data_IF_592551581636
#
_entry.id   IF_592551581636
#
_cell.length_a   1.000
_cell.length_b   1.000
_cell.length_c   1.000
_cell.angle_alpha   90.00
_cell.angle_beta   90.00
_cell.angle_gamma   90.00
#
_symmetry.space_group_name_H-M   'P 1'
#
loop_
_entity.id
_entity.type
_entity.pdbx_description
1 polymer ?
#
# COMPACT_ATOMS: atom_id res chain seq x y z
N UNK A 1 0.21 19.92 0.98
CA UNK A 1 -0.42 18.55 1.85
C UNK A 1 -1.75 19.07 2.38
N UNK A 2 -2.76 18.95 1.25
CA UNK A 2 -4.29 18.61 1.55
C UNK A 2 -4.20 17.71 2.88
N UNK A 3 -5.00 18.18 3.42
CA UNK A 3 -5.43 17.07 4.78
C UNK A 3 -6.30 16.30 3.97
N UNK A 4 -6.17 15.17 3.76
CA UNK A 4 -7.60 14.17 3.39
C UNK A 4 -8.26 13.82 4.28
N UNK A 5 -9.66 13.98 4.47
CA UNK A 5 -10.60 13.64 5.36
C UNK A 5 -10.41 12.12 5.89
N UNK A 6 -10.77 11.67 7.00
CA UNK A 6 -10.75 10.09 7.25
C UNK A 6 -12.49 9.73 7.25
N UNK A 7 -12.63 9.31 5.62
CA UNK A 7 -13.76 8.49 5.30
C UNK A 7 -14.33 7.60 6.79
N UNK A 8 -13.28 6.75 7.24
CA UNK A 8 -13.31 6.03 8.70
C UNK A 8 -14.54 6.49 9.78
N UNK A 9 -14.41 7.88 10.01
CA UNK A 9 -15.39 8.62 11.27
C UNK A 9 -16.64 8.98 10.52
N UNK A 10 -17.05 8.11 9.50
CA UNK A 10 -18.64 8.61 8.80
C UNK A 10 -19.51 7.72 9.15
N UNK A 11 -20.48 7.90 9.14
CA UNK A 11 -21.85 7.12 9.78
C UNK A 11 -22.01 5.75 8.52
N UNK A 12 -21.71 6.28 7.79
CA UNK A 12 -21.91 5.24 6.12
C UNK A 12 -20.59 4.10 6.62
N UNK A 13 -19.44 4.41 6.81
CA UNK A 13 -18.58 3.38 7.10
C UNK A 13 -18.53 2.39 8.50
N UNK A 14 -19.38 2.96 9.38
CA UNK A 14 -19.97 2.19 11.02
C UNK A 14 -20.75 1.31 10.02
N UNK A 15 -22.08 1.48 9.26
CA UNK A 15 -22.84 1.00 9.12
C UNK A 15 -22.24 0.05 8.07
N UNK A 16 -21.62 0.27 6.79
CA UNK A 16 -21.07 -1.39 6.44
C UNK A 16 -20.42 -2.46 6.80
N UNK A 17 -19.26 -1.60 8.13
CA UNK A 17 -18.55 -2.43 8.46
C UNK A 17 -19.38 -3.62 9.20
N UNK A 18 -20.79 -3.20 9.74
CA UNK A 18 -21.54 -3.95 10.90
C UNK A 18 -21.94 -4.95 9.76
N UNK A 19 -22.71 -4.41 8.30
CA UNK A 19 -23.32 -5.42 7.49
C UNK A 19 -22.01 -6.35 7.09
N UNK A 20 -20.55 -5.79 6.90
CA UNK A 20 -19.43 -7.00 6.29
C UNK A 20 -19.32 -8.00 7.30
N UNK A 21 -19.43 -7.54 8.54
CA UNK A 21 -19.19 -8.51 10.15
C UNK A 21 -20.20 -9.80 9.65
N UNK A 22 -21.66 -8.79 9.44
CA UNK A 22 -22.96 -9.60 9.54
C UNK A 22 -23.13 -10.74 8.38
N UNK A 23 -22.22 -10.46 6.72
CA UNK A 23 -22.55 -11.30 6.13
C UNK A 23 -21.61 -12.49 6.18
N UNK A 24 -20.58 -11.91 6.67
CA UNK A 24 -19.24 -13.64 6.89
C UNK A 24 -19.56 -14.07 8.63
N UNK A 25 -20.11 -13.52 9.26
CA UNK A 25 -20.64 -14.09 10.45
C UNK A 25 -21.38 -15.47 10.20
N UNK A 26 -22.37 -15.10 9.20
CA UNK A 26 -23.39 -16.32 8.42
C UNK A 26 -22.86 -17.25 7.35
N UNK A 27 -21.08 -17.29 7.48
CA UNK A 27 -20.28 -17.97 6.61
C UNK A 27 -20.52 -17.45 5.22
N UNK A 28 -21.32 -16.14 4.76
CA UNK A 28 -21.18 -15.77 3.47
C UNK A 28 -19.95 -14.56 2.75
N UNK A 29 -19.61 -15.14 1.69
CA UNK A 29 -18.75 -14.18 0.84
C UNK A 29 -19.07 -12.87 0.24
N UNK A 30 -19.95 -12.80 -0.02
CA UNK A 30 -21.04 -12.22 -0.71
C UNK A 30 -22.17 -11.58 -0.20
N UNK A 31 -22.54 -9.87 -0.09
CA UNK A 31 -24.08 -9.56 0.53
C UNK A 31 -25.11 -10.00 -0.97
N UNK A 32 -25.94 -10.74 -0.26
CA UNK A 32 -27.37 -10.46 -1.06
C UNK A 32 -28.32 -9.21 -1.17
N UNK A 33 -29.20 -9.44 -1.78
CA UNK A 33 -29.93 -8.39 -2.48
C UNK A 33 -30.50 -7.42 -1.64
N UNK A 34 -30.63 -7.58 -0.58
CA UNK A 34 -31.33 -6.71 0.45
C UNK A 34 -30.02 -6.37 1.64
N UNK A 35 -29.39 -7.02 1.66
CA UNK A 35 -27.79 -6.55 2.34
C UNK A 35 -27.36 -5.81 1.56
N UNK A 36 -27.41 -5.85 0.09
CA UNK A 36 -26.33 -4.98 -0.75
C UNK A 36 -27.66 -3.43 -0.85
N UNK A 37 -28.55 -3.61 -1.15
CA UNK A 37 -29.59 -2.64 -0.45
C UNK A 37 -29.63 -1.65 0.19
N UNK A 38 -29.54 -1.91 1.49
CA UNK A 38 -29.14 -1.83 3.10
C UNK A 38 -27.95 -0.72 3.06
N UNK A 39 -26.76 -1.80 2.49
CA UNK A 39 -25.32 -1.08 2.61
C UNK A 39 -25.18 0.25 1.49
N UNK A 40 -25.58 0.14 0.59
CA UNK A 40 -26.06 1.57 -0.45
C UNK A 40 -26.98 2.45 0.09
N UNK A 41 -28.07 2.03 1.16
CA UNK A 41 -28.96 3.18 1.72
C UNK A 41 -27.81 3.79 2.69
N UNK A 42 -26.78 2.95 3.40
CA UNK A 42 -26.30 3.44 4.41
C UNK A 42 -25.25 4.84 4.15
N UNK A 43 -24.76 5.22 2.65
CA UNK A 43 -24.22 5.97 1.84
C UNK A 43 -25.21 6.91 1.15
N UNK A 44 -26.36 6.99 1.15
CA UNK A 44 -27.23 7.68 0.48
C UNK A 44 -27.60 6.95 -1.17
N UNK A 45 -26.75 6.01 -1.59
CA UNK A 45 -27.36 5.46 -2.88
C UNK A 45 -27.93 4.56 -2.92
N UNK A 46 -28.78 4.04 -3.92
CA UNK A 46 -29.85 3.66 -4.38
C UNK A 46 -29.93 3.15 -6.03
N UNK A 47 -29.80 1.80 -6.55
CA UNK A 47 -30.32 0.93 -7.55
C UNK A 47 -31.44 1.59 -8.26
N UNK A 48 -31.49 1.64 -9.36
CA UNK A 48 -32.65 2.53 -10.73
C UNK A 48 -32.14 2.13 -11.69
N UNK A 49 -33.46 1.81 -12.84
CA UNK A 49 -32.80 1.65 -14.61
C UNK A 49 -32.40 2.73 -15.05
N UNK A 50 -31.87 2.40 -15.67
CA UNK A 50 -30.97 3.78 -16.51
C UNK A 50 -32.05 3.64 -18.45
N UNK A 51 -31.62 5.05 -18.20
CA UNK A 51 -31.97 4.68 -20.04
C UNK A 51 -31.38 4.54 -20.82
N UNK A 52 -31.81 4.00 -21.94
CA UNK A 52 -31.06 3.16 -23.02
C UNK A 52 -30.13 4.10 -23.67
N UNK A 53 -30.16 5.03 -23.69
CA UNK A 53 -28.59 6.16 -24.46
C UNK A 53 -27.77 6.65 -23.35
N UNK A 54 -27.79 5.95 -22.06
CA UNK A 54 -26.83 6.71 -21.39
C UNK A 54 -25.63 5.97 -21.60
N UNK A 55 -24.38 6.27 -20.90
CA UNK A 55 -22.97 6.03 -20.85
C UNK A 55 -22.85 5.23 -19.61
N UNK A 56 -22.47 4.11 -19.76
CA UNK A 56 -22.21 2.98 -19.05
C UNK A 56 -20.77 3.38 -18.28
N UNK A 57 -20.77 3.48 -17.05
CA UNK A 57 -19.28 3.75 -16.15
C UNK A 57 -18.96 2.59 -15.10
N UNK A 58 -18.11 1.89 -14.66
CA UNK A 58 -17.76 1.38 -13.91
C UNK A 58 -17.64 1.78 -12.47
N UNK A 59 -17.69 1.87 -11.28
CA UNK A 59 -16.63 1.91 -10.22
C UNK A 59 -16.68 0.74 -9.49
N UNK A 60 -15.22 0.69 -8.83
CA UNK A 60 -14.55 -0.69 -8.04
C UNK A 60 -13.69 -0.35 -7.48
N UNK A 61 -14.09 -0.78 -5.90
CA UNK A 61 -12.89 -0.90 -4.87
C UNK A 61 -12.82 -2.23 -4.71
N UNK A 62 -11.39 -2.50 -4.89
CA UNK A 62 -11.13 -3.94 -4.46
C UNK A 62 -9.72 -3.95 -3.84
N UNK A 63 -9.64 -5.11 -3.26
CA UNK A 63 -8.32 -5.46 -2.53
C UNK A 63 -7.62 -5.93 -3.11
N UNK A 64 -6.27 -5.03 -2.59
CA UNK A 64 -4.67 -5.60 -3.30
C UNK A 64 -4.10 -5.53 -2.48
N UNK A 65 -2.52 -6.67 -2.84
CA UNK A 65 -1.48 -6.73 -1.35
C UNK A 65 -0.83 -6.07 -1.85
N UNK A 66 -0.81 -4.96 -2.64
CA UNK A 66 0.17 -4.04 -2.50
C UNK A 66 -0.32 -2.79 -1.91
N UNK A 67 -1.54 -2.64 -2.03
CA UNK A 67 -2.27 -0.66 -1.91
C UNK A 67 -3.00 -1.24 -0.57
N UNK A 68 -3.68 -2.12 -0.27
CA UNK A 68 -4.67 -2.56 0.35
C UNK A 68 -6.02 -1.87 -0.72
N UNK A 69 -7.32 -1.21 -0.08
CA UNK A 69 -8.44 -0.69 -1.05
C UNK A 69 -7.86 0.04 -2.31
N UNK A 70 -8.27 -0.26 -3.28
CA UNK A 70 -8.18 0.62 -4.15
C UNK A 70 -9.30 0.97 -4.80
N UNK A 71 -9.80 2.13 -5.18
CA UNK A 71 -10.69 3.01 -5.66
C UNK A 71 -10.54 2.61 -7.30
N UNK A 72 -11.39 2.42 -8.27
CA UNK A 72 -10.95 2.28 -9.91
C UNK A 72 -12.47 3.30 -10.22
N UNK A 73 -11.99 3.84 -11.50
CA UNK A 73 -13.22 4.06 -12.24
C UNK A 73 -12.97 4.63 -13.74
N UNK A 74 -14.18 4.47 -14.84
CA UNK A 74 -13.38 4.25 -15.80
C UNK A 74 -15.07 3.93 -16.72
N UNK A 75 -14.67 3.74 -18.23
CA UNK A 75 -16.05 2.64 -19.11
C UNK A 75 -16.55 1.79 -18.09
N UNK A 76 -17.73 1.65 -18.42
CA UNK A 76 -18.31 0.16 -17.98
C UNK A 76 -18.97 -0.20 -19.27
N UNK A 77 -20.24 -1.46 -19.25
CA UNK A 77 -20.34 -1.90 -19.83
C UNK A 77 -19.66 -2.91 -20.53
N UNK A 78 -20.01 -2.31 -22.04
CA UNK A 78 -19.34 -2.84 -23.20
C UNK A 78 -17.89 -2.53 -23.78
N UNK A 79 -17.76 -1.42 -23.72
CA UNK A 79 -16.37 -0.19 -23.49
C UNK A 79 -15.68 -0.57 -22.06
N UNK A 80 -15.75 -1.27 -20.63
CA UNK A 80 -15.18 -1.34 -19.98
C UNK A 80 -14.79 -2.86 -20.01
N UNK A 81 -15.16 -3.77 -21.24
CA UNK A 81 -14.46 -5.33 -21.61
C UNK A 81 -13.71 -4.90 -22.55
N UNK A 82 -13.17 -3.70 -23.02
CA UNK A 82 -12.10 -3.38 -23.94
C UNK A 82 -11.07 -3.71 -23.01
N UNK A 83 -10.05 -4.15 -23.62
CA UNK A 83 -8.40 -4.34 -23.37
C UNK A 83 -8.21 -3.02 -22.62
N UNK A 84 -7.62 -2.54 -21.43
CA UNK A 84 -7.12 -1.59 -21.34
C UNK A 84 -5.64 -0.73 -21.95
N UNK A 85 -5.08 -1.98 -22.75
CA UNK A 85 -3.75 -1.93 -23.57
C UNK A 85 -4.49 -0.88 -24.68
N UNK A 86 -5.46 -1.10 -25.24
CA UNK A 86 -5.85 -0.15 -26.00
C UNK A 86 -5.94 1.30 -26.39
N UNK A 87 -5.81 1.96 -24.67
CA UNK A 87 -6.30 3.22 -24.13
C UNK A 87 -4.94 3.58 -24.00
N UNK A 88 -4.69 5.32 -23.79
CA UNK A 88 -3.12 5.50 -23.08
C UNK A 88 -3.89 5.50 -21.71
N UNK A 89 -2.47 5.88 -20.81
CA UNK A 89 -2.32 6.15 -19.62
C UNK A 89 -3.91 6.74 -19.18
N UNK A 90 -4.39 6.25 -17.88
CA UNK A 90 -5.33 6.99 -17.29
C UNK A 90 -6.89 7.33 -18.56
N UNK A 91 -7.15 6.73 -19.38
CA UNK A 91 -7.98 6.83 -20.32
C UNK A 91 -9.17 5.80 -20.11
N UNK A 92 -8.71 4.41 -19.94
CA UNK A 92 -9.67 3.67 -19.82
C UNK A 92 -10.24 3.44 -18.39
N UNK A 93 -9.76 4.08 -17.31
CA UNK A 93 -9.49 4.09 -16.10
C UNK A 93 -8.61 4.62 -15.35
N UNK A 94 -8.83 5.00 -13.92
CA UNK A 94 -8.33 6.04 -12.75
C UNK A 94 -8.16 5.09 -12.10
N UNK A 95 -7.11 5.04 -10.53
CA UNK A 95 -7.03 4.82 -9.68
C UNK A 95 -6.90 5.07 -8.37
N UNK A 96 -7.23 5.29 -7.39
CA UNK A 96 -6.06 5.54 -5.90
C UNK A 96 -6.70 4.95 -4.74
N UNK A 97 -5.64 5.00 -3.86
CA UNK A 97 -5.63 4.11 -2.37
C UNK A 97 -6.92 5.02 -1.80
N UNK A 98 -7.76 3.93 -1.08
CA UNK A 98 -9.04 4.00 -0.61
C UNK A 98 -8.82 5.65 0.65
N UNK A 99 -7.58 5.63 1.16
CA UNK A 99 -6.61 6.10 2.30
C UNK A 99 -6.42 7.53 1.97
N UNK A 100 -6.10 7.23 0.75
CA UNK A 100 -5.21 8.69 -0.02
C UNK A 100 -6.23 9.38 -0.97
N UNK A 101 -7.38 9.69 -1.02
CA UNK A 101 -7.89 10.15 -1.83
C UNK A 101 -9.24 10.55 -0.98
N UNK A 102 -10.30 11.68 -1.46
CA UNK A 102 -11.23 11.83 -1.50
C UNK A 102 -12.27 12.25 -2.54
N UNK A 103 -13.31 11.90 -2.61
CA UNK A 103 -14.42 12.17 -3.83
C UNK A 103 -14.07 13.16 -4.78
N UNK A 104 -13.88 14.50 -4.27
CA UNK A 104 -13.30 15.84 -5.28
C UNK A 104 -12.15 15.29 -5.68
N UNK A 105 -10.95 15.00 -4.56
CA UNK A 105 -10.02 14.27 -5.73
C UNK A 105 -9.83 13.66 -6.73
N UNK A 106 -10.47 12.63 -6.32
CA UNK A 106 -10.98 11.54 -7.38
C UNK A 106 -11.62 11.82 -8.79
N UNK A 107 -12.33 12.66 -8.36
CA UNK A 107 -13.20 13.29 -9.72
C UNK A 107 -12.18 13.76 -10.82
N UNK A 108 -11.51 14.90 -9.90
CA UNK A 108 -10.23 15.61 -11.00
C UNK A 108 -9.15 14.59 -11.72
N UNK A 109 -9.25 13.12 -10.97
CA UNK A 109 -8.82 12.02 -11.94
C UNK A 109 -9.61 11.58 -12.92
N UNK A 110 -10.57 11.46 -12.75
CA UNK A 110 -12.04 10.79 -13.38
C UNK A 110 -11.93 11.78 -14.53
N UNK A 111 -11.98 13.08 -14.68
CA UNK A 111 -12.29 13.96 -15.95
C UNK A 111 -10.87 13.68 -16.86
N UNK A 112 -9.99 12.75 -16.48
CA UNK A 112 -9.15 12.32 -17.74
C UNK A 112 -9.39 11.61 -18.30
N UNK A 113 -10.31 10.76 -18.40
CA UNK A 113 -11.11 8.88 -18.94
C UNK A 113 -11.81 9.45 -19.91
N UNK A 114 -11.99 8.70 -20.84
CA UNK A 114 -12.71 8.91 -22.05
C UNK A 114 -14.28 8.54 -21.53
N UNK A 115 -14.54 8.05 -20.35
CA UNK A 115 -15.85 8.21 -19.62
C UNK A 115 -16.37 9.96 -19.54
N UNK A 116 -15.45 10.13 -19.06
CA UNK A 116 -15.67 11.88 -18.83
C UNK A 116 -15.92 12.45 -20.08
N UNK A 117 -15.23 12.27 -20.95
CA UNK A 117 -15.66 12.41 -22.46
C UNK A 117 -16.96 12.28 -22.89
N UNK A 118 -17.44 11.14 -22.74
CA UNK A 118 -18.35 10.68 -23.53
C UNK A 118 -19.24 11.36 -22.70
N UNK A 119 -19.67 11.53 -21.32
CA UNK A 119 -20.36 11.92 -20.51
C UNK A 119 -20.13 13.91 -21.22
N UNK A 120 -19.21 14.55 -20.55
CA UNK A 120 -19.70 16.11 -21.20
C UNK A 120 -19.73 16.23 -22.91
N UNK A 121 -19.35 15.28 -23.72
CA UNK A 121 -20.24 15.19 -25.05
C UNK A 121 -21.55 14.91 -24.88
N UNK A 122 -22.31 14.32 -24.32
CA UNK A 122 -23.75 13.82 -23.98
C UNK A 122 -23.92 14.59 -23.46
N UNK A 123 -23.53 15.53 -22.23
CA UNK A 123 -24.42 16.66 -21.87
C UNK A 123 -24.14 17.60 -22.74
N UNK A 124 -23.39 17.75 -23.52
CA UNK A 124 -23.46 19.03 -24.97
C UNK A 124 -24.61 19.36 -25.82
N UNK A 125 -24.26 17.87 -25.75
CA UNK A 125 -25.91 17.65 -26.73
C UNK A 125 -27.08 17.67 -26.56
N UNK A 126 -26.98 17.55 -25.31
CA UNK A 126 -28.74 17.76 -24.46
C UNK A 126 -28.67 19.31 -23.83
N UNK A 127 -27.63 20.23 -23.91
CA UNK A 127 -27.31 21.31 -23.66
C UNK A 127 -27.29 21.88 -21.98
N UNK A 128 -26.95 20.65 -21.30
CA UNK A 128 -27.19 20.71 -19.73
C UNK A 128 -25.76 20.66 -19.19
N UNK A 129 -25.67 21.03 -17.91
CA UNK A 129 -24.10 20.60 -17.23
C UNK A 129 -24.02 19.32 -16.89
N UNK A 130 -22.70 18.79 -17.05
CA UNK A 130 -22.19 17.39 -16.32
C UNK A 130 -22.45 17.10 -14.93
N UNK A 131 -22.74 15.83 -14.50
CA UNK A 131 -23.39 15.82 -12.82
C UNK A 131 -21.92 15.37 -11.85
N UNK A 132 -21.04 16.56 -11.86
CA UNK A 132 -19.84 16.86 -11.01
C UNK A 132 -19.98 16.38 -10.20
N UNK A 133 -21.18 17.56 -8.89
CA UNK A 133 -21.27 17.44 -8.10
C UNK A 133 -21.87 15.47 -7.66
N UNK A 134 -22.77 15.05 -8.70
CA UNK A 134 -23.34 13.80 -8.29
C UNK A 134 -22.42 12.91 -8.59
N UNK A 135 -21.07 13.27 -9.69
CA UNK A 135 -19.79 12.10 -9.42
C UNK A 135 -19.34 12.00 -8.25
N UNK A 136 -18.62 13.42 -7.88
CA UNK A 136 -18.01 13.54 -6.80
C UNK A 136 -18.47 12.78 -5.23
N UNK A 137 -19.80 12.71 -4.86
CA UNK A 137 -20.49 12.40 -4.06
C UNK A 137 -20.70 10.51 -4.03
N UNK A 138 -20.68 10.54 -5.48
CA UNK A 138 -20.77 8.65 -5.55
C UNK A 138 -19.37 8.43 -5.08
N UNK A 139 -18.14 9.02 -5.66
CA UNK A 139 -16.52 8.88 -5.49
C UNK A 139 -16.58 8.55 -3.85
N UNK A 140 -17.42 9.53 -3.22
CA UNK A 140 -17.24 9.68 -1.81
C UNK A 140 -17.81 8.58 -1.31
N UNK A 141 -19.02 8.24 -1.78
CA UNK A 141 -20.00 7.34 -1.36
C UNK A 141 -19.09 5.91 -0.93
N UNK A 142 -18.69 6.21 -2.08
CA UNK A 142 -18.00 4.43 -2.65
C UNK A 142 -16.69 4.48 -1.45
N UNK A 143 -16.04 5.31 -0.71
CA UNK A 143 -15.21 5.65 -0.45
C UNK A 143 -15.69 5.58 0.82
N UNK A 144 -16.47 6.16 1.67
CA UNK A 144 -16.90 5.86 2.80
C UNK A 144 -17.74 4.42 2.90
N UNK A 145 -18.11 4.31 2.01
CA UNK A 145 -18.21 2.18 2.24
C UNK A 145 -17.36 1.39 2.97
N UNK A 146 -16.45 1.56 1.51
CA UNK A 146 -14.62 0.92 1.60
C UNK A 146 -14.17 1.42 2.64
N UNK A 147 -14.03 2.20 3.64
CA UNK A 147 -13.43 2.65 4.61
C UNK A 147 -14.13 1.54 6.08
N UNK A 148 -15.37 1.20 5.98
CA UNK A 148 -16.47 0.50 6.64
C UNK A 148 -15.28 -1.13 6.57
N UNK A 149 -14.52 -1.38 5.67
CA UNK A 149 -13.80 -2.77 5.34
C UNK A 149 -12.50 -2.65 5.20
N UNK A 150 -12.02 -2.02 5.61
CA UNK A 150 -10.26 -1.69 5.07
C UNK A 150 -9.62 -2.76 6.36
N UNK A 151 -8.44 -3.62 5.33
CA UNK A 151 -8.43 -4.94 5.64
C UNK A 151 -7.27 -4.65 7.66
N UNK A 152 -6.43 -3.31 7.09
CA UNK A 152 -5.64 -3.40 8.01
C UNK A 152 -6.04 -2.16 9.49
N UNK A 153 -7.43 -2.51 9.48
CA UNK A 153 -8.43 -1.58 10.45
C UNK A 153 -8.09 -2.37 11.95
N UNK A 154 -7.49 -1.46 12.89
CA UNK A 154 -7.29 -2.48 13.79
C UNK A 154 -8.82 -3.04 14.80
N UNK A 155 -8.49 -4.60 15.28
CA UNK A 155 -9.54 -5.23 15.56
C UNK A 155 -10.38 -5.48 14.63
N UNK A 156 -10.14 -5.24 13.08
CA UNK A 156 -11.24 -6.17 11.91
C UNK A 156 -11.66 -7.25 12.26
N UNK A 157 -13.24 -7.26 12.00
CA UNK A 157 -13.13 -8.85 12.13
C UNK A 157 -13.70 -9.20 10.49
N UNK A 158 -13.98 -8.48 9.30
CA UNK A 158 -14.48 -8.68 8.48
C UNK A 158 -13.19 -7.19 6.77
N UNK A 159 -13.47 -8.23 6.16
CA UNK A 159 -12.52 -6.79 4.88
C UNK A 159 -12.95 -7.02 3.97
N UNK A 160 -13.50 -6.06 3.61
CA UNK A 160 -14.29 -5.59 1.76
C UNK A 160 -12.45 -6.42 0.98
N UNK A 161 -13.80 -7.31 0.53
CA UNK A 161 -12.79 -7.92 -1.00
C UNK A 161 -12.76 -7.63 -2.43
N UNK A 162 -13.89 -6.84 -2.45
CA UNK A 162 -14.46 -6.14 -3.39
C UNK A 162 -16.08 -5.11 -3.69
N UNK A 163 -16.07 -4.05 -3.47
CA UNK A 163 -17.33 -3.37 -4.18
C UNK A 163 -17.55 -2.73 -5.31
N UNK A 164 -18.39 -3.29 -6.30
CA UNK A 164 -18.65 -3.00 -7.87
C UNK A 164 -19.57 -2.34 -7.85
N UNK A 165 -19.74 -1.16 -8.39
CA UNK A 165 -20.93 -0.08 -8.47
C UNK A 165 -20.75 0.15 -10.25
N UNK A 166 -22.36 -0.72 -10.91
CA UNK A 166 -22.17 -0.37 -12.38
C UNK A 166 -22.98 0.36 -11.98
N UNK A 167 -23.33 1.91 -13.12
CA UNK A 167 -23.32 3.08 -13.42
C UNK A 167 -23.44 3.55 -14.42
N UNK A 168 -24.68 3.91 -14.89
CA UNK A 168 -25.31 4.97 -16.11
C UNK A 168 -25.96 6.23 -15.62
N UNK A 169 -24.71 7.45 -16.67
CA UNK A 169 -25.08 8.70 -16.64
C UNK A 169 -25.97 9.11 -17.67
N UNK A 170 -26.59 10.06 -17.97
CA UNK A 170 -27.34 10.61 -18.85
C UNK A 170 -27.37 11.97 -19.67
N UNK A 171 -25.70 12.30 -19.02
CA UNK A 171 -25.20 13.61 -19.30
C UNK A 171 -25.88 14.73 -18.36
N UNK A 172 -26.55 14.82 -17.31
CA UNK A 172 -27.02 15.21 -16.55
C UNK A 172 -26.98 14.38 -14.92
N UNK A 173 -27.48 13.30 -15.17
CA UNK A 173 -27.46 12.70 -13.61
C UNK A 173 -26.90 11.39 -13.76
N UNK A 174 -26.03 11.06 -12.50
CA UNK A 174 -25.75 9.40 -12.73
C UNK A 174 -26.56 8.46 -11.67
N UNK A 175 -26.56 7.16 -11.74
CA UNK A 175 -27.45 6.62 -11.17
C UNK A 175 -26.60 5.42 -11.46
N UNK A 176 -27.01 4.67 -10.22
CA UNK A 176 -26.17 3.45 -9.81
C UNK A 176 -27.54 2.61 -10.63
N UNK A 177 -27.02 1.23 -11.30
CA UNK A 177 -28.18 0.50 -12.21
C UNK A 177 -27.57 -1.12 -11.52
N UNK A 178 -26.73 -1.48 -11.40
CA UNK A 178 -26.81 -2.96 -10.57
C UNK A 178 -25.34 -2.41 -9.23
N UNK A 179 -25.00 -3.32 -8.55
CA UNK A 179 -24.46 -3.14 -7.27
C UNK A 179 -23.56 -5.01 -7.27
N UNK A 180 -22.73 -4.73 -6.44
CA UNK A 180 -22.15 -5.94 -5.96
C UNK A 180 -21.20 -6.43 -4.85
N UNK A 181 -21.33 -6.88 -4.11
CA UNK A 181 -19.96 -6.79 -2.96
C UNK A 181 -19.84 -7.85 -2.43
N UNK A 182 -18.69 -8.36 -2.33
CA UNK A 182 -17.67 -9.76 -1.34
C UNK A 182 -16.88 -9.10 -0.29
N UNK A 183 -16.65 -9.67 0.79
CA UNK A 183 -16.19 -9.78 1.75
C UNK A 183 -15.51 -11.05 2.19
N UNK A 184 -14.77 -10.82 2.72
CA UNK A 184 -13.83 -11.77 3.39
C UNK A 184 -13.12 -11.50 4.97
N UNK A 185 -12.19 -12.25 5.70
CA UNK A 185 -12.12 -12.26 6.67
C UNK A 185 -10.80 -11.46 5.98
N UNK A 186 -10.18 -10.61 7.17
CA UNK A 186 -9.19 -9.79 6.91
C UNK A 186 -7.70 -10.20 7.21
N UNK A 187 -6.86 -9.57 6.28
CA UNK A 187 -5.03 -10.76 6.00
C UNK A 187 -4.61 -10.62 7.45
N UNK A 188 -3.87 -11.62 8.12
CA UNK A 188 -2.99 -11.25 8.93
C UNK A 188 -2.64 -9.33 9.22
N UNK A 189 -2.64 -8.59 10.02
CA UNK A 189 -2.33 -7.46 10.25
C UNK A 189 -0.39 -7.69 10.37
N UNK A 190 -0.39 -6.71 9.18
CA UNK A 190 1.37 -6.87 8.90
C UNK A 190 1.82 -6.28 10.06
N UNK A 191 2.87 -6.57 10.68
CA UNK A 191 3.50 -5.76 11.41
C UNK A 191 4.26 -4.25 11.24
N UNK A 192 3.69 -3.31 12.15
CA UNK A 192 3.85 -2.07 11.64
C UNK A 192 5.41 -1.69 11.14
N UNK A 193 5.36 -1.07 10.39
CA UNK A 193 6.50 -0.90 9.32
C UNK A 193 7.67 -0.30 10.41
N UNK A 194 8.56 -0.55 10.60
CA UNK A 194 9.25 0.16 12.37
C UNK A 194 9.93 1.67 11.49
N UNK A 195 9.27 2.21 10.80
CA UNK A 195 9.81 3.87 10.35
C UNK A 195 10.70 4.37 10.86
N UNK A 196 10.86 3.97 12.37
CA UNK A 196 11.60 5.20 13.03
C UNK A 196 12.89 4.11 13.21
N UNK A 197 13.58 2.71 12.66
CA UNK A 197 14.54 2.58 12.63
C UNK A 197 14.88 3.18 11.40
N UNK A 198 14.30 3.77 10.16
CA UNK A 198 14.86 4.61 9.16
C UNK A 198 15.77 5.44 9.17
N UNK A 199 15.90 6.32 10.48
CA UNK A 199 16.46 7.44 11.17
C UNK A 199 17.80 6.62 11.50
N UNK A 200 17.74 5.16 12.47
CA UNK A 200 19.48 4.50 13.00
C UNK A 200 20.05 4.17 11.59
N UNK A 201 19.47 4.00 10.36
CA UNK A 201 20.06 3.57 9.31
C UNK A 201 20.72 5.12 8.36
N UNK A 202 19.94 5.84 8.42
CA UNK A 202 20.49 6.91 8.02
C UNK A 202 21.63 8.46 8.63
N UNK A 203 21.27 8.25 9.79
CA UNK A 203 22.31 8.88 10.78
C UNK A 203 22.42 7.50 12.31
N UNK A 204 23.50 6.92 11.81
CA UNK A 204 24.00 5.84 12.58
C UNK A 204 25.07 6.63 13.75
N UNK A 205 24.70 6.51 15.17
CA UNK A 205 25.79 6.77 16.00
C UNK A 205 26.60 6.02 16.51
N UNK A 206 26.24 4.69 16.49
CA UNK A 206 27.43 3.55 16.75
C UNK A 206 27.07 2.83 15.21
N UNK A 207 28.29 2.12 14.88
CA UNK A 207 28.15 1.35 13.67
C UNK A 207 29.36 -0.10 13.76
N UNK A 208 28.55 -1.00 13.65
CA UNK A 208 29.32 -2.59 13.55
C UNK A 208 29.69 -2.81 12.15
N UNK A 209 30.54 -3.62 11.81
CA UNK A 209 31.21 -4.07 10.62
C UNK A 209 31.68 -5.25 10.73
N UNK A 210 30.78 -6.36 10.02
CA UNK A 210 31.77 -7.62 9.84
C UNK A 210 31.90 -7.87 8.43
N UNK A 211 33.16 -8.53 8.72
CA UNK A 211 33.68 -8.73 7.14
C UNK A 211 34.76 -8.00 6.80
N UNK A 212 35.61 -7.10 7.70
CA UNK A 212 36.57 -6.57 7.66
C UNK A 212 37.77 -7.21 7.57
N UNK A 213 38.64 -7.32 6.83
CA UNK A 213 40.34 -8.26 7.20
C UNK A 213 41.19 -7.31 7.50
N UNK A 214 42.16 -8.29 8.58
CA UNK A 214 43.29 -7.79 8.87
C UNK A 214 44.35 -7.26 8.01
N UNK A 215 44.57 -8.40 7.10
CA UNK A 215 46.02 -8.56 6.08
C UNK A 215 45.55 -8.49 4.96
N UNK A 216 43.82 -7.65 4.32
CA UNK A 216 43.82 -7.65 3.14
C UNK A 216 42.75 -6.39 2.76
N UNK A 217 43.23 -6.11 2.09
CA UNK A 217 41.50 -5.18 1.05
C UNK A 217 40.27 -6.03 0.81
N UNK A 218 39.27 -5.70 1.38
CA UNK A 218 38.01 -6.85 0.86
C UNK A 218 36.92 -5.67 1.12
N UNK A 219 35.87 -5.65 0.82
CA UNK A 219 34.43 -5.06 1.06
C UNK A 219 34.52 -4.16 2.14
N UNK A 220 34.37 -5.02 3.55
CA UNK A 220 34.34 -4.97 4.75
C UNK A 220 35.93 -3.71 5.05
N UNK A 221 36.64 -3.69 4.30
CA UNK A 221 37.96 -3.33 4.50
C UNK A 221 37.74 -1.55 3.80
N UNK A 222 37.50 -1.53 2.53
CA UNK A 222 36.97 -0.47 1.84
C UNK A 222 36.17 0.67 2.82
N UNK A 223 35.04 0.20 3.24
CA UNK A 223 33.68 0.50 3.70
C UNK A 223 34.58 1.22 4.84
N UNK A 224 34.88 0.61 6.25
CA UNK A 224 35.58 0.72 7.31
C UNK A 224 36.46 2.40 6.73
N UNK A 225 37.47 2.16 5.89
CA UNK A 225 38.25 3.46 5.56
C UNK A 225 37.21 4.65 5.23
N UNK A 226 36.47 4.10 4.16
CA UNK A 226 35.10 5.14 3.93
C UNK A 226 34.44 6.01 4.83
N UNK A 227 34.48 5.17 6.11
CA UNK A 227 33.72 5.91 6.91
C UNK A 227 34.45 6.31 8.01
N UNK A 228 35.89 5.93 8.08
CA UNK A 228 36.84 7.08 8.55
C UNK A 228 37.40 8.49 8.12
N UNK A 229 37.43 7.99 6.45
CA UNK A 229 37.71 9.40 5.40
C UNK A 229 36.54 10.13 5.66
N UNK A 230 35.23 9.60 5.48
CA UNK A 230 34.30 11.17 6.19
C UNK A 230 34.54 11.50 7.33
N UNK A 231 35.19 11.20 8.25
CA UNK A 231 35.13 11.74 9.51
C UNK A 231 34.43 11.48 10.83
N UNK A 232 33.75 10.04 10.11
CA UNK A 232 33.80 9.21 11.39
C UNK A 232 34.40 8.77 12.59
N UNK A 233 34.10 9.22 14.05
CA UNK A 233 35.06 8.61 14.70
C UNK A 233 35.10 7.44 15.08
N UNK A 234 36.74 6.67 15.68
CA UNK A 234 36.91 5.34 15.74
C UNK A 234 35.72 4.57 16.88
N UNK A 235 35.57 5.83 17.62
CA UNK A 235 34.64 5.10 18.82
C UNK A 235 33.53 4.74 18.55
N UNK A 236 32.95 5.42 17.55
CA UNK A 236 31.88 5.17 16.78
C UNK A 236 31.50 4.09 16.25
N UNK A 237 32.61 2.94 16.11
CA UNK A 237 33.07 1.66 14.89
C UNK A 237 33.44 1.16 15.73
N UNK A 238 32.97 -0.43 15.46
CA UNK A 238 33.77 -1.71 16.15
C UNK A 238 33.99 -2.47 14.88
N UNK A 239 34.69 -3.39 14.81
CA UNK A 239 34.72 -4.78 14.15
C UNK A 239 34.60 -5.58 14.60
N UNK A 240 33.08 -6.48 13.86
CA UNK A 240 33.05 -8.09 14.94
C UNK A 240 34.01 -9.01 13.82
N UNK A 241 35.20 -9.44 14.51
CA UNK A 241 35.78 -10.68 13.87
C UNK A 241 36.43 -11.36 15.11
N UNK A 242 35.98 -12.57 14.98
CA UNK A 242 36.90 -13.84 15.75
C UNK A 242 38.58 -13.17 16.37
N UNK A 243 39.11 -13.39 17.91
CA UNK A 243 40.40 -13.24 17.27
C UNK A 243 40.38 -11.75 18.13
N UNK A 244 39.69 -10.90 17.75
CA UNK A 244 39.92 -9.39 18.64
C UNK A 244 40.93 -8.08 17.97
N UNK A 245 41.51 -7.78 18.39
CA UNK A 245 42.30 -7.21 18.28
C UNK A 245 41.82 -5.23 17.78
N UNK A 246 42.71 -4.56 16.63
CA UNK A 246 42.21 -3.62 16.18
C UNK A 246 43.01 -3.49 14.54
N UNK A 247 41.80 -2.59 13.66
CA UNK A 247 41.78 -2.31 12.30
C UNK A 247 41.72 -1.05 11.88
N UNK A 248 42.67 -0.19 11.44
CA UNK A 248 43.05 0.95 11.29
C UNK A 248 42.24 1.64 12.40
N UNK A 249 43.22 1.88 13.92
CA UNK A 249 42.79 2.45 15.17
C UNK A 249 40.96 2.21 15.28
N UNK A 250 40.51 1.15 14.93
CA UNK A 250 39.04 0.77 14.94
C UNK A 250 39.16 -0.54 15.93
N UNK A 251 38.20 -0.62 17.27
CA UNK A 251 38.49 -1.95 17.94
C UNK A 251 37.92 -3.12 17.63
N UNK A 252 38.13 -3.95 17.96
CA UNK A 252 37.53 -5.28 17.17
C UNK A 252 37.25 -6.29 18.46
N UNK A 253 35.57 -6.63 18.09
CA UNK A 253 35.21 -7.46 19.06
C UNK A 253 34.84 -8.97 18.58
N UNK A 254 35.09 -9.48 19.45
CA UNK A 254 34.96 -11.14 18.93
C UNK A 254 33.78 -12.10 17.96
N UNK A 255 32.82 -11.30 18.45
CA UNK A 255 31.37 -12.02 17.92
C UNK A 255 29.96 -10.73 18.43
N UNK A 256 28.91 -10.86 18.02
CA UNK A 256 27.36 -10.29 18.15
C UNK A 256 27.31 -10.48 19.69
N UNK A 257 27.32 -11.13 20.44
CA UNK A 257 26.97 -11.28 22.03
C UNK A 257 28.16 -9.83 22.68
N UNK A 258 29.70 -9.84 22.01
CA UNK A 258 30.37 -8.95 22.95
C UNK A 258 29.89 -7.50 22.34
N UNK A 259 28.54 -6.79 21.90
CA UNK A 259 28.54 -5.92 21.29
C UNK A 259 27.76 -5.41 22.89
N UNK A 260 28.26 -3.77 23.52
CA UNK A 260 28.19 -3.48 24.26
C UNK A 260 26.90 -2.63 24.15
N UNK A 261 25.60 -3.01 24.45
CA UNK A 261 24.62 -1.86 24.43
C UNK A 261 23.90 -2.00 22.72
N UNK A 262 23.40 -1.40 22.35
CA UNK A 262 23.23 -1.89 21.08
C UNK A 262 23.77 -0.84 19.54
N UNK A 263 24.31 -1.50 18.57
CA UNK A 263 24.41 -1.09 17.33
C UNK A 263 23.22 0.03 16.45
N UNK A 264 23.52 1.10 16.25
CA UNK A 264 22.30 1.55 15.33
C UNK A 264 22.63 0.91 14.09
N UNK A 265 23.50 0.95 13.44
CA UNK A 265 24.11 0.25 12.16
C UNK A 265 24.70 -1.18 12.21
N UNK A 266 24.65 -2.42 11.87
CA UNK A 266 25.57 -3.22 11.34
C UNK A 266 25.59 -3.49 9.52
N UNK A 267 26.89 -3.43 9.24
CA UNK A 267 27.55 -3.57 7.63
C UNK A 267 28.20 -5.14 7.84
N UNK A 268 27.04 -5.59 6.90
CA UNK A 268 27.75 -7.22 6.67
C UNK A 268 28.35 -7.52 5.49
N UNK A 269 29.33 -7.55 5.15
CA UNK A 269 30.23 -7.60 4.23
C UNK A 269 30.89 -8.74 4.28
N UNK A 270 30.18 -9.92 4.24
CA UNK A 270 30.59 -11.36 4.04
C UNK A 270 30.17 -12.23 2.78
N UNK A 271 30.67 -13.43 2.51
CA UNK A 271 29.83 -14.42 1.24
C UNK A 271 28.57 -14.56 1.55
N UNK A 272 27.89 -14.55 0.82
CA UNK A 272 26.56 -14.48 0.72
C UNK A 272 25.91 -16.16 1.38
N UNK A 273 26.31 -16.93 1.81
CA UNK A 273 26.49 -18.14 2.32
C UNK A 273 26.66 -18.24 3.65
N UNK A 274 27.69 -17.46 3.81
CA UNK A 274 27.13 -16.63 5.36
C UNK A 274 26.41 -15.71 5.99
N UNK A 275 25.62 -15.20 5.09
CA UNK A 275 24.85 -14.14 5.29
C UNK A 275 23.45 -14.90 6.59
N UNK A 276 22.60 -15.87 5.81
CA UNK A 276 21.67 -16.40 6.45
C UNK A 276 21.74 -16.54 7.79
N UNK A 277 22.90 -17.79 8.44
CA UNK A 277 23.07 -18.05 9.55
C UNK A 277 23.41 -16.63 10.44
N UNK A 278 24.19 -15.48 10.07
CA UNK A 278 24.52 -14.38 10.69
C UNK A 278 23.21 -13.53 11.10
N UNK A 279 21.93 -13.43 9.83
CA UNK A 279 20.88 -12.83 10.39
C UNK A 279 19.90 -13.29 11.31
N UNK A 280 20.15 -14.83 11.31
CA UNK A 280 19.27 -15.50 12.48
C UNK A 280 19.86 -15.23 13.96
N UNK A 281 21.54 -15.08 13.94
CA UNK A 281 22.32 -14.70 15.33
C UNK A 281 21.41 -12.78 15.41
N UNK A 282 21.95 -11.77 14.46
CA UNK A 282 21.71 -10.79 15.01
C UNK A 282 20.06 -10.32 15.24
N UNK A 283 19.45 -11.51 15.31
CA UNK A 283 17.67 -11.39 15.18
C UNK A 283 17.29 -12.05 16.41
N UNK A 284 18.50 -13.17 16.67
CA UNK A 284 18.59 -13.45 18.06
C UNK A 284 19.07 -12.86 19.30
N UNK A 285 20.06 -11.91 18.92
CA UNK A 285 21.01 -11.27 19.75
C UNK A 285 20.00 -9.74 20.19
N UNK A 286 19.24 -9.06 18.90
CA UNK A 286 18.58 -8.03 19.28
C UNK A 286 19.25 -6.84 19.60
N UNK A 287 20.69 -6.77 19.45
CA UNK A 287 21.45 -5.88 19.33
C UNK A 287 21.34 -4.89 18.65
N UNK A 288 21.16 -4.87 17.53
CA UNK A 288 21.28 -4.42 16.30
C UNK A 288 20.15 -3.47 16.23
N UNK A 289 19.54 -2.12 15.15
CA UNK A 289 18.45 -1.89 15.30
C UNK A 289 18.54 -1.60 13.75
N UNK A 290 19.27 -1.65 12.62
CA UNK A 290 19.51 -1.58 11.20
C UNK A 290 20.54 -2.57 10.65
N UNK A 291 20.39 -3.11 9.60
CA UNK A 291 21.69 -4.71 8.96
C UNK A 291 21.48 -3.77 7.54
N UNK A 292 22.76 -2.95 6.75
CA UNK A 292 23.17 -3.33 5.67
C UNK A 292 24.02 -4.44 5.27
N UNK A 293 23.31 -5.18 4.20
CA UNK A 293 23.78 -6.32 3.62
C UNK A 293 24.49 -5.87 2.50
N UNK A 294 25.71 -6.12 2.19
CA UNK A 294 26.97 -5.76 0.66
C UNK A 294 26.72 -6.47 0.02
N UNK A 295 26.84 -7.80 0.36
CA UNK A 295 27.10 -9.08 -0.54
C UNK A 295 26.09 -9.42 -1.65
N UNK A 296 26.36 -9.66 -2.90
CA UNK A 296 25.57 -9.96 -3.96
C UNK A 296 25.41 -11.63 -3.88
N UNK A 297 24.09 -12.42 -4.49
CA UNK A 297 23.80 -13.70 -4.36
C UNK A 297 22.49 -14.10 -3.21
N UNK A 298 21.76 -12.98 -3.37
CA UNK A 298 21.04 -13.32 -2.53
C UNK A 298 19.30 -13.40 -3.01
N UNK A 299 19.41 -13.84 -3.97
CA UNK A 299 18.14 -14.08 -5.22
C UNK A 299 18.21 -13.09 -6.43
N UNK A 300 19.06 -12.15 -6.53
CA UNK A 300 18.95 -12.18 -8.14
C UNK A 300 19.34 -12.45 -9.02
N UNK A 301 19.87 -13.99 -9.04
CA UNK A 301 20.18 -14.73 -10.25
C UNK A 301 19.19 -16.23 -10.02
N UNK A 302 18.75 -16.67 -10.63
CA UNK A 302 18.46 -18.13 -10.72
C UNK A 302 19.45 -19.09 -10.15
N UNK A 303 20.52 -18.84 -10.13
CA UNK A 303 21.60 -19.77 -8.65
C UNK A 303 21.32 -19.46 -7.38
N UNK A 304 21.21 -18.22 -7.24
CA UNK A 304 20.24 -17.61 -5.93
C UNK A 304 19.53 -17.36 -5.46
N UNK A 305 17.82 -18.03 -6.00
CA UNK A 305 17.29 -17.92 -5.65
C UNK A 305 16.77 -19.54 -4.45
#
# INVERSE_FOLDING_TARGET
>A
MTEVRSHAASRAAGEAAQHYRTALATGRATLDADELARLLAAADLHTTTAPADAIELSIRVHATREFGLVLSAGAGGLDGALDPANFARDRAAVHAAVELTDGEDFLERFRRTIAWQRITALAARRGVQPPDAALARLFEAALQLAAGGLPDAPGAQAALQELALDCACDGEAVRVVAARCSVGAPPPLRVARPIHKIDRLLHPERIGIVGASASGMNFGRIILRNLLGSGCAPERLCVIRPGGGEIDGVACIENLAAIEGKLDLLIVAVAADAVYPLVDEIIAAGTVEAVMLIPGGLGETAKSR
#
